data_IF_398431885308
#
_entry.id   IF_398431885308
#
_cell.length_a   1.000
_cell.length_b   1.000
_cell.length_c   1.000
_cell.angle_alpha   90.00
_cell.angle_beta   90.00
_cell.angle_gamma   90.00
#
_symmetry.space_group_name_H-M   'P 1'
#
loop_
_entity.id
_entity.type
_entity.pdbx_description
1 polymer ?
#
# COMPACT_ATOMS: atom_id res chain seq x y z
N UNK A 1 19.41 -2.26 11.93
CA UNK A 1 19.41 -3.38 11.86
C UNK A 1 19.26 -3.31 9.89
N UNK A 2 18.62 -2.55 9.33
CA UNK A 2 19.05 -2.35 8.01
C UNK A 2 20.45 -1.61 7.66
N UNK A 3 21.04 -0.49 7.81
CA UNK A 3 22.61 -0.30 7.25
C UNK A 3 22.92 -2.03 8.04
N UNK A 4 23.21 -2.26 8.98
CA UNK A 4 23.98 -3.72 9.46
C UNK A 4 23.77 -5.00 8.72
N UNK A 5 22.52 -4.80 8.00
CA UNK A 5 22.68 -6.10 7.34
C UNK A 5 22.57 -5.85 5.50
N UNK A 6 22.83 -4.45 5.19
CA UNK A 6 23.69 -3.59 3.96
C UNK A 6 25.17 -4.46 4.39
N UNK A 7 25.75 -3.84 5.41
CA UNK A 7 27.13 -4.01 5.48
C UNK A 7 27.35 -5.27 5.18
N UNK A 8 26.48 -6.60 5.98
CA UNK A 8 27.36 -7.76 5.91
C UNK A 8 27.04 -8.17 4.56
N UNK A 9 26.09 -8.13 3.65
CA UNK A 9 25.36 -8.12 2.06
C UNK A 9 26.92 -7.66 1.40
N UNK A 10 27.37 -6.27 1.75
CA UNK A 10 28.63 -5.96 1.49
C UNK A 10 30.04 -6.87 1.16
N UNK A 11 30.08 -7.19 2.79
CA UNK A 11 31.25 -8.01 2.67
C UNK A 11 31.54 -8.84 2.78
N UNK A 12 30.42 -9.74 2.04
CA UNK A 12 30.19 -11.27 1.87
C UNK A 12 30.27 -11.54 0.42
N UNK A 13 30.83 -12.63 -0.11
CA UNK A 13 31.69 -12.75 -1.17
C UNK A 13 30.34 -14.40 -1.49
N UNK A 14 29.89 -14.84 -0.18
CA UNK A 14 28.88 -16.08 -0.47
C UNK A 14 27.41 -15.62 -0.44
N UNK A 15 26.72 -16.30 -1.52
CA UNK A 15 25.16 -16.55 -1.30
C UNK A 15 24.54 -16.48 0.04
N UNK A 16 25.09 -17.06 1.26
CA UNK A 16 24.90 -17.21 2.19
C UNK A 16 24.64 -16.04 2.92
N UNK A 17 26.05 -15.09 3.04
CA UNK A 17 26.32 -14.09 3.43
C UNK A 17 24.88 -12.68 3.04
N UNK A 18 25.11 -12.99 1.85
CA UNK A 18 23.94 -12.20 1.39
C UNK A 18 22.52 -12.70 1.40
N UNK A 19 21.92 -13.76 2.21
CA UNK A 19 21.13 -14.06 2.29
C UNK A 19 20.65 -13.49 3.86
N UNK A 20 21.72 -14.02 4.52
CA UNK A 20 21.75 -13.12 5.86
C UNK A 20 21.62 -11.87 5.97
N UNK A 21 22.33 -11.39 4.98
CA UNK A 21 22.24 -9.56 5.08
C UNK A 21 20.79 -9.11 4.47
N UNK A 22 20.31 -9.84 3.67
CA UNK A 22 18.95 -9.50 3.21
C UNK A 22 17.86 -9.73 4.45
N UNK A 23 18.13 -10.62 4.76
CA UNK A 23 17.27 -10.78 6.55
C UNK A 23 16.90 -10.24 7.29
N UNK A 24 18.60 -9.75 7.72
CA UNK A 24 18.36 -8.41 8.37
C UNK A 24 17.97 -7.15 8.16
N UNK A 25 18.21 -6.63 6.17
CA UNK A 25 17.85 -5.79 6.07
C UNK A 25 15.80 -5.61 6.41
N UNK A 26 15.56 -6.97 6.15
CA UNK A 26 14.24 -7.10 6.23
C UNK A 26 13.78 -7.35 7.42
N UNK A 27 14.05 -7.90 8.26
CA UNK A 27 14.32 -7.60 9.86
C UNK A 27 13.62 -6.26 10.07
N UNK A 28 14.76 -5.06 9.87
CA UNK A 28 14.47 -3.52 10.39
C UNK A 28 13.39 -2.82 9.21
N UNK A 29 12.01 -3.54 9.33
CA UNK A 29 11.09 -2.42 8.50
C UNK A 29 10.50 -1.58 9.45
N UNK A 30 10.66 -0.35 8.84
CA UNK A 30 10.14 0.83 9.25
C UNK A 30 8.82 1.30 8.76
N UNK A 31 8.42 0.80 7.70
CA UNK A 31 6.67 1.19 7.15
C UNK A 31 5.78 1.49 8.33
N UNK A 32 5.41 0.81 8.84
CA UNK A 32 4.24 1.01 10.49
C UNK A 32 4.57 2.53 10.90
N UNK A 33 6.02 2.10 11.16
CA UNK A 33 6.55 3.14 12.32
C UNK A 33 6.77 4.57 11.35
N UNK A 34 6.88 5.01 10.14
CA UNK A 34 6.75 5.98 9.71
C UNK A 34 5.73 6.23 9.39
N UNK A 35 4.85 5.55 9.16
CA UNK A 35 3.19 5.77 8.80
C UNK A 35 2.70 6.58 10.07
N UNK A 36 2.76 5.82 11.06
CA UNK A 36 2.53 6.31 12.59
C UNK A 36 3.13 7.80 12.42
N UNK A 37 4.09 8.22 12.75
CA UNK A 37 5.02 9.20 12.49
C UNK A 37 4.26 10.38 11.98
N UNK A 38 4.23 9.85 10.48
CA UNK A 38 3.21 10.93 9.53
C UNK A 38 1.72 11.40 9.94
N UNK A 39 1.28 10.39 10.35
CA UNK A 39 0.21 10.99 10.86
C UNK A 39 -0.02 11.50 12.01
N UNK A 40 1.03 11.18 13.34
CA UNK A 40 1.19 11.76 14.43
C UNK A 40 1.60 13.49 14.21
N UNK A 41 2.47 13.61 13.23
CA UNK A 41 3.09 15.00 12.69
C UNK A 41 1.34 15.27 11.58
N UNK A 42 1.07 15.27 11.18
CA UNK A 42 0.12 15.92 10.03
C UNK A 42 -1.30 15.64 10.47
N UNK A 43 -1.88 17.11 10.54
CA UNK A 43 -3.19 17.29 10.67
C UNK A 43 -3.93 16.21 9.66
N UNK A 44 -5.01 15.67 10.24
CA UNK A 44 -6.18 15.33 9.75
C UNK A 44 -6.31 15.35 8.28
N UNK A 45 -6.43 16.83 8.05
CA UNK A 45 -7.14 17.27 6.86
C UNK A 45 -5.96 17.15 5.69
N UNK A 46 -4.92 16.97 5.98
CA UNK A 46 -3.58 16.41 5.24
C UNK A 46 -3.11 15.47 4.99
N UNK A 47 -3.51 14.46 5.87
CA UNK A 47 -3.46 13.40 5.76
C UNK A 47 -3.11 12.17 4.31
N UNK A 48 -4.49 12.97 3.77
CA UNK A 48 -4.83 12.24 2.42
C UNK A 48 -3.39 12.64 1.57
N UNK A 49 -2.95 13.87 1.60
CA UNK A 49 -2.13 14.43 0.61
C UNK A 49 -0.62 13.97 1.06
N UNK A 50 -0.36 13.83 2.36
CA UNK A 50 0.66 13.33 2.54
C UNK A 50 0.80 11.67 2.31
N UNK A 51 -0.38 10.74 2.54
CA UNK A 51 -0.39 8.92 2.17
C UNK A 51 -0.15 9.35 0.56
N UNK A 52 -0.85 10.31 -0.49
CA UNK A 52 -0.58 10.03 -1.71
C UNK A 52 0.75 10.56 -1.81
N UNK A 53 1.30 11.51 -0.82
CA UNK A 53 3.13 11.68 -1.41
C UNK A 53 3.92 10.79 -1.60
N UNK A 54 3.73 9.90 -0.07
CA UNK A 54 4.14 8.23 0.13
C UNK A 54 3.83 7.86 -0.96
N UNK A 55 3.06 7.45 -1.69
CA UNK A 55 2.89 6.67 -3.40
C UNK A 55 3.20 7.16 -4.37
N UNK A 56 3.48 8.39 -4.45
CA UNK A 56 4.33 8.71 -5.32
C UNK A 56 5.38 8.77 -4.88
N UNK A 57 6.24 8.59 -3.81
CA UNK A 57 7.40 8.82 -3.61
C UNK A 57 8.04 7.07 -3.68
N UNK A 58 7.11 5.88 -3.10
CA UNK A 58 7.21 4.50 -3.98
C UNK A 58 7.62 4.57 -5.83
N UNK A 59 6.66 4.84 -6.21
CA UNK A 59 6.71 5.02 -7.81
C UNK A 59 8.09 5.79 -8.29
N UNK A 60 8.24 6.95 -8.04
CA UNK A 60 9.22 7.81 -8.35
C UNK A 60 10.70 6.67 -7.77
N UNK A 61 11.04 6.55 -6.31
CA UNK A 61 11.80 5.30 -5.89
C UNK A 61 12.30 4.06 -6.61
N UNK A 62 10.88 3.56 -7.11
CA UNK A 62 11.14 2.54 -7.97
C UNK A 62 11.73 2.70 -9.08
N UNK A 63 11.28 4.15 -10.03
CA UNK A 63 11.97 4.54 -10.94
C UNK A 63 12.90 4.66 -11.34
N UNK A 64 13.75 5.60 -10.07
CA UNK A 64 15.30 5.29 -9.99
C UNK A 64 15.94 4.52 -9.51
N UNK A 65 15.35 3.40 -8.88
CA UNK A 65 16.14 2.12 -8.45
C UNK A 65 16.05 1.14 -9.45
N UNK A 66 15.40 1.10 -10.69
CA UNK A 66 15.09 0.16 -11.79
C UNK A 66 16.34 1.25 -12.50
N UNK A 67 16.87 2.20 -12.48
CA UNK A 67 17.87 2.72 -13.44
C UNK A 67 19.32 2.79 -12.67
N UNK A 68 19.48 3.12 -11.83
CA UNK A 68 20.74 3.28 -11.20
C UNK A 68 21.06 2.17 -10.72
N UNK A 69 20.25 0.90 -10.22
CA UNK A 69 20.94 -0.24 -9.56
C UNK A 69 21.61 -1.04 -10.52
N UNK A 70 21.79 -1.55 -11.66
CA UNK A 70 21.98 -1.83 -12.79
C UNK A 70 23.29 -0.98 -13.26
N UNK A 71 23.02 0.57 -13.23
CA UNK A 71 23.85 1.21 -13.49
C UNK A 71 25.49 0.88 -12.44
N UNK A 72 24.92 1.13 -11.75
CA UNK A 72 26.16 1.16 -10.54
C UNK A 72 26.67 0.09 -10.14
N UNK A 73 26.12 -1.10 -10.54
CA UNK A 73 25.99 -2.76 -9.76
C UNK A 73 27.05 -2.86 -11.46
N UNK A 74 26.74 -2.05 -12.60
CA UNK A 74 27.67 -2.45 -13.91
C UNK A 74 28.72 -1.64 -13.62
N UNK A 75 28.89 -0.57 -12.65
CA UNK A 75 30.26 0.51 -13.13
C UNK A 75 30.97 0.11 -11.62
N UNK A 76 30.63 -0.13 -10.92
CA UNK A 76 30.83 0.00 -9.29
C UNK A 76 30.92 -1.59 -8.83
N UNK A 77 30.28 -2.58 -9.41
CA UNK A 77 29.85 -4.19 -8.83
C UNK A 77 28.82 -4.05 -7.57
N UNK A 78 28.78 -5.39 -7.17
CA UNK A 78 27.59 -5.48 -6.36
C UNK A 78 27.75 -5.48 -5.08
N UNK A 79 29.55 -5.51 -4.57
CA UNK A 79 29.51 -4.44 -2.89
C UNK A 79 29.60 -3.41 -3.08
N UNK A 80 29.97 -2.28 -3.81
CA UNK A 80 29.58 -1.26 -3.76
C UNK A 80 28.06 -0.94 -3.52
N UNK A 81 27.26 -1.30 -4.81
CA UNK A 81 25.83 -1.36 -4.46
C UNK A 81 25.09 -1.18 -3.04
N UNK A 82 25.66 -2.54 -2.43
CA UNK A 82 25.31 -2.49 -1.00
C UNK A 82 26.26 -1.88 -0.07
N UNK A 83 26.81 -1.30 -0.37
CA UNK A 83 27.68 0.01 0.66
C UNK A 83 27.07 1.05 0.33
N UNK A 84 26.61 1.41 -0.83
CA UNK A 84 25.73 2.71 -0.71
C UNK A 84 24.57 2.50 -0.08
N UNK A 85 23.82 1.59 -0.31
CA UNK A 85 22.17 1.12 0.33
C UNK A 85 22.26 1.26 2.18
N UNK A 86 23.70 0.71 2.28
CA UNK A 86 24.10 1.05 3.82
C UNK A 86 24.39 3.02 4.23
N UNK A 87 25.25 3.07 3.35
CA UNK A 87 25.49 4.39 3.69
C UNK A 87 23.72 5.65 3.46
N UNK A 88 22.96 5.35 2.49
CA UNK A 88 21.33 5.85 2.52
C UNK A 88 20.75 5.38 3.55
N UNK A 89 20.70 4.34 3.83
CA UNK A 89 20.17 4.09 5.95
C UNK A 89 20.57 4.95 6.49
N UNK A 90 22.28 5.47 6.40
CA UNK A 90 22.67 5.86 7.71
C UNK A 90 22.03 7.41 7.66
N UNK A 91 22.37 7.94 6.03
CA UNK A 91 21.77 9.38 6.03
C UNK A 91 20.25 9.61 6.72
N UNK A 92 19.53 8.24 6.12
CA UNK A 92 17.80 8.34 6.91
C UNK A 92 17.76 8.21 8.08
N UNK A 93 18.66 7.47 8.81
CA UNK A 93 19.16 7.89 10.55
C UNK A 93 19.27 9.39 10.72
N UNK A 94 19.96 9.90 10.11
CA UNK A 94 20.94 11.48 10.56
C UNK A 94 19.57 12.41 10.02
N UNK A 95 18.71 11.97 8.96
CA UNK A 95 18.02 13.10 8.98
C UNK A 95 16.02 12.74 9.62
N UNK A 96 16.13 11.26 9.86
CA UNK A 96 15.43 11.54 11.11
C UNK A 96 15.85 11.92 12.70
N UNK A 97 16.69 11.49 12.98
CA UNK A 97 17.27 12.19 13.86
C UNK A 97 17.36 13.92 14.44
N UNK A 98 17.92 14.34 13.18
CA UNK A 98 18.37 16.12 13.26
C UNK A 98 16.98 16.73 12.46
N UNK A 99 16.26 16.13 11.56
CA UNK A 99 15.20 16.68 10.75
C UNK A 99 13.96 16.70 11.51
N UNK A 100 13.44 15.61 11.72
CA UNK A 100 11.89 15.08 12.05
C UNK A 100 11.88 15.41 13.58
N UNK A 101 10.98 16.42 13.78
CA UNK A 101 10.16 17.03 15.23
C UNK A 101 10.14 15.88 16.26
N UNK A 102 10.45 15.82 17.28
CA UNK A 102 9.76 14.98 18.23
C UNK A 102 8.31 15.37 18.45
N UNK A 103 7.60 14.15 18.74
CA UNK A 103 6.28 14.90 19.30
C UNK A 103 5.83 15.49 21.08
N UNK A 104 6.16 16.00 21.12
CA UNK A 104 6.24 16.20 22.52
C UNK A 104 5.18 15.76 23.52
N UNK A 105 3.90 15.22 22.90
CA UNK A 105 2.66 14.76 23.55
C UNK A 105 2.47 13.60 22.40
N UNK A 106 2.50 12.31 23.34
CA UNK A 106 2.04 10.80 22.76
C UNK A 106 0.65 11.09 23.31
N UNK A 107 -0.22 11.72 22.66
CA UNK A 107 -1.74 11.09 22.43
C UNK A 107 -2.06 9.68 22.18
N UNK A 108 -2.11 8.70 22.82
CA UNK A 108 -2.81 7.90 22.59
C UNK A 108 -4.12 8.05 21.50
N UNK A 109 -3.19 7.53 20.17
CA UNK A 109 -3.92 7.78 18.93
C UNK A 109 -4.44 6.03 17.88
N UNK A 110 -5.59 5.93 18.22
CA UNK A 110 -6.53 4.23 17.49
C UNK A 110 -6.46 4.31 16.44
N UNK A 111 -6.06 5.86 15.72
CA UNK A 111 -6.56 6.05 13.81
C UNK A 111 -4.53 5.76 13.31
N UNK A 112 -3.70 6.28 14.74
CA UNK A 112 -2.02 5.10 14.50
C UNK A 112 -1.43 4.30 14.54
N UNK A 113 -2.25 3.99 15.81
CA UNK A 113 -1.76 2.93 16.60
C UNK A 113 -2.76 1.91 16.79
N UNK A 114 -1.87 0.60 17.16
CA UNK A 114 -2.40 -0.60 17.17
C UNK A 114 -2.71 -1.05 18.66
N UNK A 115 -3.95 -1.02 18.47
CA UNK A 115 -5.06 -1.63 19.71
C UNK A 115 -5.43 -2.89 20.39
N UNK A 116 -5.04 -3.05 21.71
CA UNK A 116 -5.66 -4.45 21.88
C UNK A 116 -6.54 -4.71 22.25
N UNK A 117 -6.99 -5.93 21.82
CA UNK A 117 -8.55 -6.50 21.85
C UNK A 117 -9.30 -5.95 20.66
N UNK A 118 -8.86 -5.32 19.49
CA UNK A 118 -9.57 -4.64 18.37
C UNK A 118 -8.70 -5.75 17.07
N UNK A 119 -7.68 -6.96 17.36
CA UNK A 119 -7.27 -7.65 16.08
C UNK A 119 -9.00 -8.53 15.80
N UNK A 120 -9.33 -9.35 16.82
CA UNK A 120 -10.28 -9.97 16.56
C UNK A 120 -11.65 -9.20 15.42
N UNK A 121 -12.13 -7.97 16.14
CA UNK A 121 -12.86 -6.70 15.59
C UNK A 121 -12.50 -7.20 13.83
N UNK A 122 -11.41 -6.61 13.30
CA UNK A 122 -10.89 -5.87 12.11
C UNK A 122 -11.14 -7.41 11.47
N UNK A 123 -10.30 -8.48 12.05
CA UNK A 123 -9.81 -9.69 10.97
C UNK A 123 -11.16 -10.60 10.94
N UNK A 124 -12.32 -10.50 12.00
CA UNK A 124 -13.69 -11.00 11.82
C UNK A 124 -14.70 -10.05 10.62
N UNK A 125 -14.14 -9.27 10.35
CA UNK A 125 -15.03 -8.00 9.59
C UNK A 125 -15.01 -8.37 7.97
N UNK A 126 -15.75 -8.90 7.64
CA UNK A 126 -15.94 -9.68 5.69
C UNK A 126 -15.50 -8.26 5.25
N UNK A 127 -16.23 -7.42 5.35
CA UNK A 127 -15.53 -6.33 3.69
C UNK A 127 -14.16 -6.08 3.66
N UNK A 128 -13.34 -5.96 5.16
CA UNK A 128 -11.76 -5.61 5.36
C UNK A 128 -10.86 -7.39 5.01
N UNK A 129 -11.82 -8.23 5.23
CA UNK A 129 -10.81 -9.05 4.76
C UNK A 129 -11.02 -9.31 3.44
N UNK A 130 -12.02 -9.14 2.22
CA UNK A 130 -12.31 -9.44 1.14
C UNK A 130 -10.95 -8.11 0.47
N UNK A 131 -10.86 -6.76 1.05
CA UNK A 131 -9.55 -6.15 0.71
C UNK A 131 -7.97 -6.52 1.17
N UNK A 132 -8.16 -7.34 2.19
CA UNK A 132 -7.06 -7.99 2.85
C UNK A 132 -6.52 -9.03 1.93
N UNK A 133 -7.19 -9.56 1.26
CA UNK A 133 -7.18 -10.61 0.24
C UNK A 133 -6.43 -9.79 -0.95
N UNK A 134 -7.42 -9.09 -1.40
CA UNK A 134 -7.18 -7.78 -3.01
C UNK A 134 -5.85 -7.45 -2.85
N UNK A 135 -5.44 -6.75 -1.53
CA UNK A 135 -3.72 -6.29 -1.66
C UNK A 135 -3.20 -7.87 -1.73
N UNK A 136 -3.55 -8.65 -0.97
CA UNK A 136 -2.52 -9.99 -1.11
C UNK A 136 -2.12 -10.64 -2.66
N UNK A 137 -3.16 -10.36 -3.34
CA UNK A 137 -3.67 -11.22 -4.69
C UNK A 137 -2.89 -10.26 -5.32
N UNK A 138 -2.81 -8.74 -5.46
CA UNK A 138 -2.67 -7.77 -6.43
C UNK A 138 -0.84 -8.43 -6.18
N UNK A 139 -0.05 -8.01 -4.54
CA UNK A 139 1.22 -8.46 -4.89
C UNK A 139 2.00 -9.45 -5.34
N UNK A 140 0.95 -10.53 -4.69
CA UNK A 140 1.37 -11.91 -5.18
C UNK A 140 1.54 -11.59 -6.89
N UNK A 141 0.16 -11.32 -7.89
CA UNK A 141 0.43 -10.87 -9.39
C UNK A 141 1.57 -10.18 -9.49
N UNK A 142 1.96 -9.15 -8.81
CA UNK A 142 3.41 -8.17 -8.79
C UNK A 142 4.46 -9.10 -8.62
N UNK A 143 4.72 -9.69 -7.47
CA UNK A 143 6.32 -10.77 -7.26
C UNK A 143 6.25 -11.60 -8.34
N UNK A 144 5.19 -12.55 -8.52
CA UNK A 144 5.06 -13.50 -9.60
C UNK A 144 5.35 -12.78 -10.82
N UNK A 145 4.86 -12.01 -11.81
CA UNK A 145 5.02 -11.35 -12.91
C UNK A 145 6.36 -10.64 -13.06
N UNK A 146 6.99 -10.10 -12.03
CA UNK A 146 8.34 -9.37 -12.16
C UNK A 146 9.53 -10.73 -11.96
N UNK A 147 8.83 -11.88 -11.32
CA UNK A 147 9.94 -12.73 -11.67
C UNK A 147 10.11 -13.50 -13.06
N UNK A 148 9.35 -13.60 -13.55
CA UNK A 148 8.97 -13.98 -14.93
C UNK A 148 9.14 -13.24 -16.48
N UNK A 149 8.45 -12.06 -16.00
CA UNK A 149 8.69 -10.58 -16.92
C UNK A 149 10.38 -10.62 -17.66
N UNK A 150 11.33 -10.43 -16.71
CA UNK A 150 13.01 -9.98 -17.33
C UNK A 150 12.63 -11.30 -18.07
N UNK A 151 12.70 -12.37 -17.70
CA UNK A 151 13.31 -13.96 -18.38
C UNK A 151 12.24 -13.98 -19.79
N UNK A 152 10.92 -13.02 -19.61
CA UNK A 152 10.10 -13.49 -20.45
C UNK A 152 10.66 -12.50 -21.79
N UNK A 153 11.32 -11.13 -21.69
CA UNK A 153 11.37 -10.25 -22.33
C UNK A 153 12.99 -10.54 -23.21
N UNK A 154 13.85 -11.18 -22.32
CA UNK A 154 14.85 -11.41 -22.73
C UNK A 154 14.84 -12.93 -23.90
N UNK A 155 14.14 -13.88 -23.73
CA UNK A 155 13.36 -14.56 -24.61
C UNK A 155 13.15 -13.93 -25.87
N UNK A 156 12.28 -13.08 -25.86
CA UNK A 156 12.11 -12.17 -26.80
C UNK A 156 12.89 -11.36 -27.34
N UNK A 157 14.00 -11.45 -27.07
CA UNK A 157 15.35 -10.46 -27.67
C UNK A 157 15.82 -9.59 -27.56
N UNK A 158 14.90 -8.84 -25.92
CA UNK A 158 15.47 -7.75 -25.18
C UNK A 158 16.28 -8.08 -24.27
N UNK A 159 17.91 -7.22 -24.65
CA UNK A 159 18.76 -7.25 -23.60
C UNK A 159 18.54 -6.76 -22.21
N UNK A 160 18.68 -7.68 -21.28
CA UNK A 160 18.91 -7.68 -20.09
C UNK A 160 19.05 -6.14 -19.48
N UNK A 161 19.65 -5.24 -19.84
CA UNK A 161 20.40 -3.71 -19.64
C UNK A 161 19.73 -3.18 -20.16
N UNK A 162 18.03 -3.34 -21.16
CA UNK A 162 17.22 -2.19 -21.37
C UNK A 162 16.33 -2.09 -20.95
N UNK A 163 15.90 -3.89 -19.78
CA UNK A 163 14.68 -3.98 -19.20
C UNK A 163 14.01 -2.62 -18.61
N UNK A 164 14.74 -1.51 -18.03
CA UNK A 164 14.48 -0.69 -17.42
C UNK A 164 13.47 0.47 -18.00
N UNK A 165 13.98 0.33 -19.50
CA UNK A 165 13.17 1.26 -20.18
C UNK A 165 11.77 1.09 -20.00
N UNK A 166 11.30 -0.66 -20.73
CA UNK A 166 10.59 -0.72 -20.53
C UNK A 166 9.49 -0.47 -19.09
N UNK A 167 9.84 -0.65 -17.44
CA UNK A 167 9.46 -0.90 -16.96
C UNK A 167 9.08 0.88 -16.45
N UNK A 168 10.12 1.98 -16.67
CA UNK A 168 10.22 3.29 -17.01
C UNK A 168 8.72 3.69 -17.39
N UNK A 169 8.98 3.34 -18.98
CA UNK A 169 8.22 4.13 -19.82
C UNK A 169 6.25 3.53 -19.41
N UNK A 170 6.64 2.41 -19.15
CA UNK A 170 5.25 2.02 -18.82
C UNK A 170 4.96 2.40 -17.60
N UNK A 171 5.60 2.45 -16.52
CA UNK A 171 5.22 2.65 -15.10
C UNK A 171 4.70 4.56 -15.31
N UNK A 172 5.47 4.98 -15.95
CA UNK A 172 5.18 6.52 -16.22
C UNK A 172 3.72 6.69 -16.86
N UNK A 173 3.70 5.98 -17.93
CA UNK A 173 2.64 6.14 -18.80
C UNK A 173 1.51 6.00 -17.82
N UNK A 174 1.73 4.85 -16.89
CA UNK A 174 0.73 4.31 -15.99
C UNK A 174 0.14 5.48 -14.67
N UNK A 175 0.78 6.28 -14.26
CA UNK A 175 0.73 6.94 -13.45
C UNK A 175 -0.42 8.20 -13.87
N UNK A 176 0.41 9.07 -15.25
CA UNK A 176 -0.71 9.72 -15.82
C UNK A 176 -2.33 8.78 -15.62
N UNK A 177 -2.26 8.00 -16.45
CA UNK A 177 -3.47 7.21 -16.44
C UNK A 177 -4.17 6.63 -15.21
N UNK A 178 -3.77 6.89 -13.59
CA UNK A 178 -4.55 6.72 -12.44
C UNK A 178 -5.22 8.19 -12.28
N UNK A 179 -5.17 9.15 -12.62
CA UNK A 179 -5.40 10.29 -11.95
C UNK A 179 -6.55 10.40 -12.41
N UNK A 180 -6.70 10.23 -13.82
CA UNK A 180 -8.76 10.07 -13.86
C UNK A 180 -9.55 9.38 -13.45
N UNK A 181 -8.52 7.91 -13.03
CA UNK A 181 -9.51 7.11 -12.29
C UNK A 181 -9.84 7.32 -11.20
N UNK A 182 -8.89 7.77 -10.80
CA UNK A 182 -9.26 8.15 -9.02
C UNK A 182 -10.19 9.23 -8.48
N UNK A 183 -10.35 10.27 -9.85
CA UNK A 183 -11.17 11.71 -9.68
C UNK A 183 -12.68 11.22 -10.15
N UNK A 184 -12.83 9.79 -11.08
CA UNK A 184 -13.61 9.53 -11.73
C UNK A 184 -14.55 9.04 -10.48
N UNK A 185 -13.82 7.58 -9.90
CA UNK A 185 -14.26 6.98 -8.61
C UNK A 185 -14.94 7.97 -7.78
N UNK A 186 -14.30 9.01 -7.26
CA UNK A 186 -14.52 9.89 -6.16
C UNK A 186 -15.62 10.44 -6.04
N UNK A 187 -15.23 11.30 -7.77
CA UNK A 187 -16.73 12.17 -7.55
C UNK A 187 -17.69 11.52 -7.84
N UNK A 188 -18.05 10.29 -9.04
CA UNK A 188 -18.91 10.13 -9.53
C UNK A 188 -19.46 8.73 -8.32
N UNK A 189 -19.09 8.64 -7.28
CA UNK A 189 -19.12 7.29 -6.36
C UNK A 189 -19.67 6.17 -6.97
N UNK A 190 -18.30 5.80 -7.62
CA UNK A 190 -18.41 4.70 -8.56
C UNK A 190 -16.65 3.81 -8.10
N UNK A 191 -16.47 3.69 -7.05
CA UNK A 191 -15.26 2.60 -6.38
C UNK A 191 -15.34 1.67 -6.84
N UNK A 192 -17.33 0.64 -6.50
CA UNK A 192 -16.44 -0.68 -6.90
C UNK A 192 -16.07 -0.87 -8.14
N UNK A 193 -16.97 -0.58 -9.07
CA UNK A 193 -17.11 -0.73 -10.65
C UNK A 193 -14.98 -0.34 -10.98
N UNK A 194 -14.65 1.25 -10.59
CA UNK A 194 -13.47 1.09 -10.92
C UNK A 194 -12.28 -0.21 -10.18
N UNK A 195 -13.01 -0.22 -9.30
CA UNK A 195 -11.88 -1.81 -8.19
C UNK A 195 -12.36 -2.51 -9.02
N UNK A 196 -13.52 -2.92 -9.75
CA UNK A 196 -13.59 -4.45 -10.34
C UNK A 196 -13.19 -4.47 -11.90
N UNK A 197 -12.86 -3.39 -12.71
CA UNK A 197 -12.33 -2.94 -13.31
C UNK A 197 -10.86 -3.53 -13.70
N UNK A 198 -10.49 -2.65 -12.43
CA UNK A 198 -8.95 -2.97 -12.40
C UNK A 198 -8.71 -4.61 -12.44
N UNK A 199 -9.05 -4.87 -11.65
CA UNK A 199 -9.23 -6.50 -11.19
C UNK A 199 -9.52 -7.52 -12.65
N UNK A 200 -10.29 -7.05 -13.88
CA UNK A 200 -10.53 -7.50 -14.69
C UNK A 200 -9.47 -6.87 -15.91
N UNK A 201 -8.68 -5.75 -15.49
CA UNK A 201 -8.05 -5.30 -16.51
C UNK A 201 -6.58 -6.27 -15.95
N UNK A 202 -6.30 -6.84 -14.80
CA UNK A 202 -5.37 -7.53 -14.37
C UNK A 202 -4.83 -8.75 -14.58
N UNK A 203 -6.34 -9.32 -14.75
CA UNK A 203 -6.80 -10.48 -15.64
C UNK A 203 -6.21 -10.66 -17.01
N UNK A 204 -7.06 -9.79 -18.03
CA UNK A 204 -6.48 -9.40 -19.23
C UNK A 204 -5.04 -9.40 -19.44
N UNK A 205 -4.32 -8.55 -18.81
CA UNK A 205 -3.10 -8.07 -18.75
C UNK A 205 -2.34 -9.53 -18.66
N UNK A 206 -2.50 -10.72 -17.59
CA UNK A 206 -2.22 -12.06 -17.13
C UNK A 206 -2.24 -13.06 -19.11
N UNK A 207 -3.40 -12.84 -19.51
CA UNK A 207 -3.76 -13.27 -20.94
C UNK A 207 -2.82 -12.37 -21.25
N UNK A 208 -3.02 -11.51 -21.80
CA UNK A 208 -1.95 -10.97 -22.77
C UNK A 208 -0.17 -11.32 -22.54
N UNK A 209 0.02 -11.40 -21.40
CA UNK A 209 1.17 -11.93 -21.21
C UNK A 209 1.69 -13.27 -21.95
N UNK A 210 0.35 -13.91 -21.45
CA UNK A 210 0.52 -15.51 -21.70
C UNK A 210 0.51 -16.10 -23.25
N UNK A 211 -0.65 -14.97 -23.74
CA UNK A 211 -1.26 -15.41 -25.54
C UNK A 211 0.59 -14.55 -26.11
N UNK A 212 0.87 -13.57 -25.43
CA UNK A 212 2.23 -13.27 -26.25
C UNK A 212 3.64 -13.58 -26.47
N UNK A 213 3.81 -14.78 -25.64
CA UNK A 213 4.86 -16.21 -25.72
C UNK A 213 6.17 -15.12 -25.97
N UNK A 214 6.67 -15.60 -27.25
CA UNK A 214 7.80 -14.63 -27.28
C UNK A 214 7.63 -13.15 -27.98
N UNK A 215 6.86 -12.87 -28.44
CA UNK A 215 6.76 -11.26 -29.40
C UNK A 215 6.76 -10.13 -27.92
N UNK A 216 7.81 -9.31 -28.05
CA UNK A 216 8.38 -8.12 -27.76
C UNK A 216 6.96 -7.35 -27.62
N UNK A 217 6.45 -6.93 -27.87
CA UNK A 217 5.46 -5.76 -28.36
C UNK A 217 4.07 -6.14 -27.21
N UNK A 218 3.98 -7.38 -27.54
CA UNK A 218 2.59 -7.85 -26.90
C UNK A 218 3.08 -8.18 -25.22
N UNK A 219 4.11 -8.45 -25.03
CA UNK A 219 4.85 -8.28 -23.47
C UNK A 219 4.89 -6.94 -23.40
N UNK A 220 5.21 -6.37 -23.63
CA UNK A 220 5.30 -4.49 -23.52
C UNK A 220 3.78 -4.07 -23.31
N UNK A 221 2.54 -4.37 -24.14
CA UNK A 221 1.24 -4.32 -23.84
C UNK A 221 0.25 -4.60 -22.72
N UNK A 222 1.05 -6.24 -22.02
CA UNK A 222 0.54 -6.88 -21.26
C UNK A 222 1.07 -5.95 -19.99
N UNK A 223 2.44 -5.75 -19.47
CA UNK A 223 3.27 -4.94 -18.96
C UNK A 223 2.12 -3.56 -18.72
N UNK A 224 2.51 -2.99 -19.73
CA UNK A 224 1.32 -1.55 -19.50
C UNK A 224 -0.03 -1.86 -19.38
N UNK A 225 -0.84 -2.73 -19.59
CA UNK A 225 -2.15 -2.88 -19.13
C UNK A 225 -1.99 -3.26 -17.30
N UNK A 226 -1.22 -4.24 -17.26
CA UNK A 226 -0.86 -4.57 -15.38
C UNK A 226 -0.40 -3.60 -14.64
N UNK A 227 0.48 -2.66 -15.03
CA UNK A 227 1.08 -1.30 -14.17
C UNK A 227 -0.30 -0.24 -14.24
N UNK A 228 -1.12 -0.23 -15.29
CA UNK A 228 -2.32 1.25 -15.18
C UNK A 228 -3.31 0.39 -14.45
N UNK A 229 -3.78 -0.97 -14.74
CA UNK A 229 -4.46 -1.52 -13.21
C UNK A 229 -4.26 -1.45 -11.67
N UNK A 230 -2.87 -1.82 -11.36
CA UNK A 230 -2.15 -2.14 -10.58
C UNK A 230 -1.78 -0.87 -9.59
N UNK A 231 -1.47 0.49 -10.35
CA UNK A 231 -1.20 1.47 -9.83
C UNK A 231 -2.18 2.25 -9.09
N UNK A 232 -3.58 1.85 -10.29
CA UNK A 232 -4.72 2.47 -10.05
C UNK A 232 -5.75 1.64 -8.70
N UNK A 233 -5.22 0.24 -8.47
CA UNK A 233 -5.36 -0.39 -7.09
C UNK A 233 -4.53 -0.10 -5.99
N UNK A 234 -3.63 -0.17 -6.25
CA UNK A 234 -2.41 0.29 -5.04
C UNK A 234 -3.07 1.85 -4.58
N UNK A 235 -3.72 2.73 -5.12
CA UNK A 235 -3.99 4.02 -4.60
C UNK A 235 -5.27 4.01 -4.08
N UNK A 236 -6.51 3.39 -4.69
CA UNK A 236 -7.85 2.44 -3.41
C UNK A 236 -7.75 1.89 -2.30
N UNK A 237 -7.26 0.56 -2.37
CA UNK A 237 -6.78 -0.28 -1.32
C UNK A 237 -6.88 0.43 0.21
N UNK A 238 -5.74 0.94 -0.13
CA UNK A 238 -5.59 1.56 1.74
C UNK A 238 -6.46 2.46 1.45
N UNK A 239 -7.07 3.58 0.72
CA UNK A 239 -8.48 4.26 1.03
C UNK A 239 -9.12 3.60 1.38
N UNK A 240 -9.98 2.77 0.88
CA UNK A 240 -10.89 1.72 1.01
C UNK A 240 -10.97 1.14 2.18
N UNK A 241 -10.05 0.07 2.69
CA UNK A 241 -9.57 0.30 3.96
C UNK A 241 -9.84 1.25 4.47
N UNK A 242 -9.45 2.75 4.86
CA UNK A 242 -9.20 3.30 5.69
C UNK A 242 -11.14 3.82 6.15
N UNK A 243 -11.65 3.72 4.82
CA UNK A 243 -13.10 3.81 4.65
C UNK A 243 -14.03 3.31 5.60
N UNK A 244 -14.02 1.83 5.22
CA UNK A 244 -14.39 0.50 5.78
C UNK A 244 -13.80 0.12 6.98
N UNK A 245 -12.68 0.54 7.67
CA UNK A 245 -12.37 0.60 9.20
C UNK A 245 -13.09 1.15 10.08
N UNK A 246 -13.62 0.41 11.33
CA UNK A 246 -14.83 1.51 12.33
C UNK A 246 -13.58 2.45 12.97
N UNK A 247 -14.31 2.87 13.21
CA UNK A 247 -14.16 4.05 14.08
C UNK A 247 -13.38 4.06 15.12
N UNK A 248 -12.13 4.91 15.24
CA UNK A 248 -10.91 4.64 16.41
C UNK A 248 -9.86 3.16 16.00
N UNK A 249 -10.53 2.37 14.70
CA UNK A 249 -9.45 1.28 14.59
C UNK A 249 -8.80 1.25 13.19
N UNK A 250 -8.37 2.61 12.75
CA UNK A 250 -7.94 2.76 11.51
C UNK A 250 -6.31 2.02 11.61
N UNK A 251 -5.47 2.55 12.47
CA UNK A 251 -4.23 1.92 12.25
C UNK A 251 -4.05 0.85 12.84
N UNK A 252 -5.16 0.10 13.54
CA UNK A 252 -4.86 -1.41 13.38
C UNK A 252 -4.99 -2.23 12.13
N UNK A 253 -6.32 -1.64 11.60
CA UNK A 253 -6.84 -2.36 10.37
C UNK A 253 -5.18 -1.83 8.81
N UNK A 254 -5.09 -0.53 8.70
CA UNK A 254 -3.69 -0.36 8.20
C UNK A 254 -2.78 -1.70 8.27
N UNK A 255 -2.37 -1.92 9.61
CA UNK A 255 -1.40 -3.14 9.99
C UNK A 255 -1.84 -4.24 9.55
N UNK A 256 -3.09 -4.62 9.56
CA UNK A 256 -3.18 -5.76 8.86
C UNK A 256 -3.51 -6.04 7.23
N UNK A 257 -3.68 -5.28 6.93
CA UNK A 257 -3.41 -4.79 5.56
C UNK A 257 -1.96 -4.73 4.94
N UNK A 258 -0.88 -4.54 5.55
CA UNK A 258 0.27 -4.23 5.22
C UNK A 258 1.01 -5.35 5.83
N UNK A 259 0.62 -6.05 6.69
CA UNK A 259 1.07 -7.96 6.93
C UNK A 259 0.19 -8.18 6.11
N UNK A 260 -0.89 -8.06 5.56
CA UNK A 260 -1.41 -9.46 4.30
C UNK A 260 -0.65 -8.84 2.48
N UNK A 261 -0.04 -7.67 2.10
CA UNK A 261 0.58 -6.87 1.30
C UNK A 261 1.40 -7.49 1.64
N UNK A 262 2.89 -8.12 2.77
CA UNK A 262 3.93 -8.39 2.63
C UNK A 262 4.22 -9.74 2.34
N UNK A 263 2.88 -10.86 2.53
CA UNK A 263 2.25 -11.91 2.94
C UNK A 263 2.17 -12.12 1.21
N UNK A 264 1.19 -11.20 0.69
CA UNK A 264 1.40 -11.13 -0.37
C UNK A 264 2.44 -11.41 -1.52
N UNK A 265 3.93 -10.31 -1.07
CA UNK A 265 4.91 -10.62 -1.76
C UNK A 265 5.39 -11.63 -1.91
N UNK A 266 5.77 -12.19 -0.73
CA UNK A 266 6.57 -13.23 -0.18
C UNK A 266 5.77 -14.88 -0.62
N UNK A 267 4.37 -15.16 -0.50
CA UNK A 267 3.95 -16.15 -1.66
C UNK A 267 4.18 -15.26 -3.18
N UNK A 268 4.29 -14.27 -3.64
CA UNK A 268 4.08 -14.30 -4.99
C UNK A 268 5.47 -14.44 -5.85
N UNK A 269 6.57 -13.60 -4.45
CA UNK A 269 8.08 -14.22 -4.86
C UNK A 269 8.65 -15.86 -5.48
N UNK A 270 8.36 -16.28 -4.20
CA UNK A 270 8.22 -18.37 -3.55
C UNK A 270 7.52 -19.12 -4.88
N UNK A 271 5.96 -18.56 -5.53
CA UNK A 271 5.21 -19.19 -5.95
C UNK A 271 6.01 -18.70 -7.55
N UNK A 272 6.15 -17.59 -7.95
CA UNK A 272 6.78 -17.11 -9.02
C UNK A 272 8.10 -17.77 -9.39
N UNK A 273 8.90 -17.87 -8.88
CA UNK A 273 10.11 -18.59 -8.79
C UNK A 273 9.66 -20.34 -9.07
N UNK A 274 9.03 -20.85 -8.45
CA UNK A 274 8.82 -22.10 -8.11
C UNK A 274 7.97 -22.67 -9.57
N UNK A 275 7.04 -21.83 -10.16
CA UNK A 275 6.41 -21.85 -11.22
C UNK A 275 7.03 -22.11 -12.74
N UNK A 276 8.27 -20.95 -12.35
CA UNK A 276 8.66 -20.32 -13.54
C UNK A 276 9.74 -21.90 -13.73
N UNK A 277 9.99 -22.34 -12.53
CA UNK A 277 10.97 -23.46 -12.61
C UNK A 277 10.35 -25.12 -12.75
N UNK A 278 9.33 -24.75 -13.25
CA UNK A 278 8.62 -26.11 -13.40
C UNK A 278 8.02 -25.89 -14.99
N UNK A 279 7.73 -24.82 -15.98
CA UNK A 279 7.04 -24.98 -16.78
C UNK A 279 7.50 -23.50 -17.52
N UNK A 280 8.32 -22.26 -16.86
CA UNK A 280 8.85 -21.12 -17.34
C UNK A 280 7.54 -20.14 -17.40
N UNK A 281 7.64 -18.69 -17.94
CA UNK A 281 7.15 -17.81 -17.75
C UNK A 281 5.22 -17.84 -17.98
N UNK A 282 5.30 -19.10 -18.84
CA UNK A 282 3.33 -19.26 -19.39
C UNK A 282 2.81 -19.91 -17.98
N UNK A 283 3.78 -20.74 -17.53
CA UNK A 283 2.77 -21.29 -16.56
C UNK A 283 2.59 -20.13 -15.25
N UNK A 284 3.39 -19.06 -14.78
CA UNK A 284 3.34 -18.14 -13.86
C UNK A 284 1.86 -17.43 -14.09
N UNK A 285 2.24 -17.03 -15.74
CA UNK A 285 1.34 -16.23 -16.12
C UNK A 285 -0.49 -16.81 -16.36
N UNK A 286 -0.86 -18.10 -16.40
CA UNK A 286 -1.72 -18.98 -16.22
C UNK A 286 -2.00 -18.98 -14.71
N UNK A 287 -0.80 -18.90 -13.50
CA UNK A 287 -1.38 -18.99 -12.33
C UNK A 287 -1.87 -17.72 -12.23
N UNK A 288 -1.10 -16.66 -12.28
CA UNK A 288 -1.43 -15.14 -12.66
C UNK A 288 -3.15 -14.90 -12.37
N UNK A 289 -3.55 -15.42 -13.96
CA UNK A 289 -4.86 -15.39 -14.18
C UNK A 289 -5.49 -15.85 -13.24
N UNK A 290 -5.80 -17.17 -12.81
CA UNK A 290 -6.25 -17.68 -12.26
C UNK A 290 -6.37 -17.46 -10.39
N UNK A 291 -5.54 -16.67 -9.88
CA UNK A 291 -5.54 -15.56 -9.18
C UNK A 291 -6.30 -14.55 -9.14
N UNK A 292 -6.15 -13.65 -10.60
CA UNK A 292 -6.63 -12.03 -11.03
C UNK A 292 -8.78 -13.19 -11.02
N UNK A 293 -8.77 -13.93 -11.47
CA UNK A 293 -10.25 -14.54 -11.84
C UNK A 293 -10.77 -14.99 -10.32
N UNK A 294 -10.10 -15.72 -9.66
CA UNK A 294 -10.43 -15.70 -8.31
C UNK A 294 -10.75 -14.87 -6.86
N UNK A 295 -9.81 -13.78 -7.25
CA UNK A 295 -10.02 -12.34 -6.80
C UNK A 295 -11.15 -11.53 -7.66
N UNK A 296 -11.59 -11.53 -8.74
CA UNK A 296 -12.53 -11.01 -9.40
C UNK A 296 -13.98 -11.14 -8.73
N UNK A 297 -14.06 -12.84 -8.37
CA UNK A 297 -15.04 -13.71 -8.15
C UNK A 297 -15.58 -12.82 -6.39
N UNK A 298 -14.75 -12.98 -5.67
CA UNK A 298 -14.79 -12.76 -4.28
C UNK A 298 -14.76 -11.27 -4.63
N UNK A 299 -14.47 -10.18 -5.31
CA UNK A 299 -14.41 -8.99 -4.96
C UNK A 299 -16.37 -8.43 -5.97
N UNK A 300 -16.87 -9.56 -7.04
CA UNK A 300 -18.05 -9.28 -7.19
C UNK A 300 -18.80 -9.52 -6.00
N UNK A 301 -18.74 -10.53 -5.05
CA UNK A 301 -19.69 -10.29 -3.68
C UNK A 301 -19.61 -8.61 -2.64
N UNK A 302 -18.32 -7.99 -3.00
CA UNK A 302 -17.89 -6.79 -2.47
C UNK A 302 -19.52 -5.20 -2.36
N UNK A 303 -19.87 -4.53 -1.22
CA UNK A 303 -20.64 -3.95 -1.32
C UNK A 303 -20.26 -3.09 -1.77
N UNK A 304 -20.92 -1.33 -1.92
CA UNK A 304 -20.25 -0.20 -2.23
C UNK A 304 -19.86 0.14 -1.20
N UNK A 305 -18.62 0.97 -0.81
CA UNK A 305 -17.92 1.59 0.38
C UNK A 305 -18.45 2.72 1.01
N UNK A 306 -18.98 2.71 2.36
CA UNK A 306 -19.45 4.10 2.39
C UNK A 306 -18.57 5.05 2.18
N UNK A 307 -19.17 6.28 1.66
CA UNK A 307 -18.31 7.76 1.18
C UNK A 307 -18.24 8.54 2.65
N UNK A 308 -17.48 8.36 2.93
CA UNK A 308 -17.70 8.69 4.84
C UNK A 308 -16.24 8.89 4.80
N UNK A 309 -16.10 10.23 5.76
CA UNK A 309 -14.58 10.32 6.07
C UNK A 309 -14.45 10.46 7.50
N UNK A 310 -13.33 9.71 7.94
CA UNK A 310 -12.46 9.36 9.60
C UNK A 310 -12.08 11.08 10.12
N UNK A 311 -12.81 11.63 11.44
CA UNK A 311 -12.72 13.02 11.81
C UNK A 311 -12.06 12.08 12.96
N UNK A 312 -11.27 12.72 13.71
CA UNK A 312 -11.00 13.33 15.29
C UNK A 312 -11.22 14.57 15.55
N UNK A 313 -11.70 14.55 16.97
CA UNK A 313 -12.61 15.72 17.35
C UNK A 313 -11.53 15.89 18.67
N UNK A 314 -10.89 16.72 19.21
CA UNK A 314 -10.39 16.77 20.60
C UNK A 314 -11.31 16.93 21.11
N UNK A 315 -11.38 16.58 22.65
CA UNK A 315 -12.60 17.32 23.74
C UNK A 315 -11.96 17.85 24.92
N UNK A 316 -12.58 18.51 25.60
CA UNK A 316 -12.28 19.24 26.91
C UNK A 316 -12.43 18.16 28.05
N UNK A 317 -11.85 18.17 28.80
CA UNK A 317 -12.15 17.53 30.05
C UNK A 317 -13.91 17.04 30.76
N UNK A 318 -14.82 18.00 30.58
CA UNK A 318 -16.05 18.04 30.46
C UNK A 318 -16.82 16.95 29.78
N UNK A 319 -16.74 17.23 28.19
CA UNK A 319 -17.14 16.86 26.67
C UNK A 319 -16.56 14.95 27.10
N UNK A 320 -14.87 14.81 27.78
CA UNK A 320 -14.85 13.85 27.53
C UNK A 320 -15.69 12.55 28.44
N UNK A 321 -16.04 13.44 29.13
CA UNK A 321 -16.81 12.43 30.53
C UNK A 321 -18.03 12.38 30.13
N UNK A 322 -18.61 13.01 29.01
CA UNK A 322 -20.06 13.28 29.06
C UNK A 322 -20.13 12.14 28.25
N UNK A 323 -20.72 10.59 29.04
CA UNK A 323 -21.56 9.56 28.38
C UNK A 323 -22.37 9.87 26.86
N UNK A 324 -23.44 11.03 27.09
CA UNK A 324 -24.32 11.06 26.34
C UNK A 324 -23.67 11.43 24.62
N UNK A 325 -22.71 11.95 24.71
CA UNK A 325 -22.22 12.42 24.07
C UNK A 325 -21.59 12.18 22.41
N UNK A 326 -21.77 10.53 22.41
CA UNK A 326 -21.26 9.84 21.58
C UNK A 326 -22.86 9.44 20.99
N UNK A 327 -23.73 9.31 21.64
CA UNK A 327 -25.16 9.42 21.09
C UNK A 327 -25.70 10.29 20.54
N UNK A 328 -25.19 11.74 21.24
CA UNK A 328 -25.97 13.21 20.06
C UNK A 328 -25.00 13.63 18.73
N UNK A 329 -23.48 12.99 18.72
CA UNK A 329 -22.63 12.67 17.64
C UNK A 329 -23.66 11.87 16.84
N UNK A 330 -23.76 10.51 17.17
CA UNK A 330 -24.27 9.94 16.37
C UNK A 330 -25.88 10.25 15.47
N UNK A 331 -25.99 10.96 16.12
CA UNK A 331 -28.06 11.55 15.82
C UNK A 331 -27.49 12.81 15.09
N UNK A 332 -26.82 13.64 14.90
CA UNK A 332 -26.23 14.52 13.55
C UNK A 332 -26.75 14.05 12.28
N UNK A 333 -26.94 14.50 11.12
CA UNK A 333 -27.41 14.30 10.03
C UNK A 333 -25.38 13.93 9.09
N UNK A 334 -25.63 13.11 8.85
CA UNK A 334 -24.34 13.02 8.37
C UNK A 334 -23.47 11.99 8.67
N UNK A 335 -23.55 11.90 9.93
CA UNK A 335 -22.97 10.84 10.94
C UNK A 335 -23.04 9.39 10.93
N UNK A 336 -22.09 8.80 10.46
CA UNK A 336 -22.00 7.25 10.37
C UNK A 336 -22.13 6.42 11.22
N UNK A 337 -21.05 6.95 11.99
CA UNK A 337 -20.72 6.31 13.39
C UNK A 337 -19.64 7.74 14.29
N UNK A 338 -19.88 7.21 15.42
CA UNK A 338 -19.29 8.18 16.74
C UNK A 338 -18.95 7.27 18.21
N UNK A 339 -17.70 7.34 18.23
CA UNK A 339 -17.16 6.81 19.47
C UNK A 339 -16.60 7.86 20.04
N UNK A 340 -16.90 7.99 21.81
CA UNK A 340 -16.14 8.80 22.61
C UNK A 340 -15.39 7.89 23.09
N UNK A 341 -13.81 8.46 23.58
CA UNK A 341 -12.73 7.62 24.03
C UNK A 341 -12.43 8.40 24.88
N UNK A 342 -12.72 8.25 26.13
CA UNK A 342 -12.55 9.64 27.39
C UNK A 342 -10.20 9.53 27.44
N UNK A 343 -9.91 8.55 27.40
CA UNK A 343 -8.36 8.20 27.82
C UNK A 343 -7.73 8.91 26.78
N UNK A 344 -8.13 9.50 25.73
CA UNK A 344 -7.61 10.36 24.69
C UNK A 344 -8.28 10.95 23.91
N UNK A 345 -8.96 11.90 25.58
CA UNK A 345 -10.26 13.10 25.24
C UNK A 345 -10.32 13.52 23.65
N UNK A 346 -10.91 12.41 23.02
CA UNK A 346 -10.76 12.47 21.63
C UNK A 346 -12.27 11.65 21.56
N UNK A 347 -13.33 12.32 20.24
CA UNK A 347 -14.29 11.78 19.58
C UNK A 347 -13.81 10.86 18.11
N UNK A 348 -13.89 9.64 17.72
CA UNK A 348 -13.46 9.77 16.49
C UNK A 348 -14.92 9.32 15.72
N UNK A 349 -15.21 10.00 14.67
CA UNK A 349 -16.86 10.07 14.09
C UNK A 349 -16.48 9.63 12.46
N UNK A 350 -17.18 9.59 11.91
CA UNK A 350 -17.11 8.95 10.43
C UNK A 350 -18.62 9.91 9.99
N UNK A 351 -17.76 10.58 8.77
CA UNK A 351 -19.04 11.44 8.54
C UNK A 351 -19.05 11.54 6.94
N UNK A 352 -20.18 11.38 6.30
CA UNK A 352 -20.79 11.92 4.99
C UNK A 352 -20.36 13.36 4.71
N UNK A 353 -19.34 13.92 4.15
CA UNK A 353 -19.23 14.94 4.23
C UNK A 353 -19.59 16.32 3.19
N UNK A 354 -20.58 15.43 2.36
CA UNK A 354 -21.92 16.22 1.82
C UNK A 354 -22.89 16.81 2.63
N UNK A 355 -23.26 15.98 3.97
CA UNK A 355 -24.13 16.47 4.60
C UNK A 355 -24.02 17.18 5.88
N UNK A 356 -22.43 17.32 6.83
CA UNK A 356 -22.10 17.68 7.57
C UNK A 356 -20.33 17.93 7.68
N UNK A 357 -19.88 18.99 8.20
CA UNK A 357 -18.71 19.13 8.34
C UNK A 357 -18.12 19.32 9.59
N UNK A 358 -16.66 19.21 9.61
CA UNK A 358 -15.92 18.83 10.87
C UNK A 358 -16.22 20.35 11.89
N UNK A 359 -16.66 21.53 11.59
CA UNK A 359 -16.80 22.82 12.20
C UNK A 359 -18.29 22.71 13.05
N UNK A 360 -19.21 22.04 12.18
CA UNK A 360 -20.25 21.91 12.69
C UNK A 360 -20.28 20.70 13.87
N UNK A 361 -19.88 19.82 14.04
CA UNK A 361 -19.86 18.84 15.11
C UNK A 361 -18.77 19.15 16.10
N UNK A 362 -17.41 20.50 15.90
CA UNK A 362 -16.80 20.67 16.84
C UNK A 362 -17.63 21.36 17.75
N UNK A 363 -18.83 22.21 16.80
CA UNK A 363 -19.31 23.10 17.51
C UNK A 363 -20.68 22.49 18.13
N UNK A 364 -20.99 21.55 18.07
CA UNK A 364 -21.64 20.45 19.38
C UNK A 364 -20.79 19.80 20.23
N UNK A 365 -19.43 19.70 20.16
CA UNK A 365 -18.76 19.39 21.08
C UNK A 365 -18.51 20.35 22.24
N UNK A 366 -18.22 21.61 21.32
CA UNK A 366 -17.71 22.66 22.45
C UNK A 366 -19.07 22.90 23.03
N UNK A 367 -20.11 22.63 23.07
CA UNK A 367 -21.74 23.40 23.65
C UNK A 367 -21.72 22.69 25.01
N UNK A 368 -20.57 22.24 25.68
CA UNK A 368 -20.71 21.56 26.92
C UNK A 368 -19.81 22.20 27.55
#
# INVERSE_FOLDING_TARGET
MFALGSAIAALSDSIWGIILGRALQGSGAIAAAVMALLSDLTREQNRTKAMAFIGISFGITFAIAMVLGPVITHALGLHALFWMIAALALCGIVITLLVVPSADRHVLNRESSMVRGSFSKVLNNPRLLKLNLGIMCLHILLMSSFVALPLAMEKAGLAASSHWIVYLVTMLVSFVSVVPFIIYAEKKRRMKQVFMGCVAVLFAAELVLLISGQHLWGIIAGVQLFFMAFNVMEAILPSLISKESPAGYKGTAMGVYSTSQFIGVAIGGSLGGWLYGLHGAGLVFIAGALIAAGWFIISSTMQEPPYVSSLRITLSELAAKDTSLASRLQAQPGVAEAIVVPEERSAYVKVDTKQTNRGQLETLVNTL
#
